data_IF_307188811483
#
_entry.id   IF_307188811483
#
_cell.length_a   1.000
_cell.length_b   1.000
_cell.length_c   1.000
_cell.angle_alpha   90.00
_cell.angle_beta   90.00
_cell.angle_gamma   90.00
#
_symmetry.space_group_name_H-M   'P 1'
#
loop_
_entity.id
_entity.type
_entity.pdbx_description
1 polymer ?
#
# COMPACT_ATOMS: atom_id res chain seq x y z
N UNK A 1 1.26 9.62 22.06
CA UNK A 1 0.32 8.84 21.25
C UNK A 1 0.06 7.58 21.03
N UNK A 2 -1.30 7.54 20.86
CA UNK A 2 -1.55 6.17 20.83
C UNK A 2 -1.31 5.27 19.18
N UNK A 3 -1.07 4.11 19.62
CA UNK A 3 -0.43 2.86 18.48
C UNK A 3 -1.22 2.79 17.48
N UNK A 4 -1.35 3.25 16.32
CA UNK A 4 -2.25 2.67 14.71
C UNK A 4 -2.81 1.50 15.21
N UNK A 5 -2.23 0.47 15.33
CA UNK A 5 -2.44 -0.91 15.16
C UNK A 5 -3.36 -1.26 16.29
N UNK A 6 -3.36 -0.39 17.24
CA UNK A 6 -4.08 -0.93 19.02
C UNK A 6 -5.17 0.46 18.22
N UNK A 7 -5.19 1.22 17.60
CA UNK A 7 -6.92 1.73 17.13
C UNK A 7 -7.81 1.02 17.09
N UNK A 8 -6.80 0.39 15.60
CA UNK A 8 -7.59 -0.55 14.58
C UNK A 8 -7.83 -1.37 15.33
N UNK A 9 -7.52 -2.05 15.91
CA UNK A 9 -7.70 -3.13 17.02
C UNK A 9 -9.02 -3.38 17.83
N UNK A 10 -8.86 -2.53 18.32
CA UNK A 10 -9.88 -1.24 19.73
C UNK A 10 -10.53 -0.23 19.27
N UNK A 11 -11.11 -0.36 18.06
CA UNK A 11 -11.72 1.09 17.34
C UNK A 11 -12.65 1.43 18.24
N UNK A 12 -13.87 0.73 19.15
CA UNK A 12 -14.50 0.77 19.99
C UNK A 12 -14.22 1.01 20.91
N UNK A 13 -13.16 0.47 22.03
CA UNK A 13 -13.05 0.86 23.37
C UNK A 13 -12.15 2.38 23.18
N UNK A 14 -11.44 2.32 21.97
CA UNK A 14 -10.92 4.09 21.74
C UNK A 14 -11.74 5.35 21.60
N UNK A 15 -13.02 4.83 20.43
CA UNK A 15 -13.92 5.48 20.81
C UNK A 15 -14.78 6.09 22.11
N UNK A 16 -15.16 5.16 22.55
CA UNK A 16 -15.81 5.07 24.30
C UNK A 16 -14.84 5.33 25.17
N UNK A 17 -13.33 5.34 24.94
CA UNK A 17 -12.63 6.07 25.64
C UNK A 17 -12.27 7.88 25.15
N UNK A 18 -12.72 8.32 23.90
CA UNK A 18 -12.63 9.58 23.38
C UNK A 18 -13.78 10.23 23.75
N UNK A 19 -15.32 9.42 24.37
CA UNK A 19 -16.47 10.21 24.38
C UNK A 19 -15.86 10.41 26.03
N UNK A 20 -15.35 9.79 26.79
CA UNK A 20 -15.41 9.72 28.09
C UNK A 20 -14.59 10.93 28.80
N UNK A 21 -13.22 11.16 27.71
CA UNK A 21 -12.71 12.05 27.78
C UNK A 21 -12.81 13.28 26.99
N UNK A 22 -14.03 13.99 26.65
CA UNK A 22 -14.43 14.70 25.65
C UNK A 22 -13.44 15.15 24.52
N UNK A 23 -12.62 13.85 24.12
CA UNK A 23 -11.46 13.82 23.11
C UNK A 23 -12.59 14.17 21.78
N UNK A 24 -12.69 15.11 20.42
CA UNK A 24 -13.14 15.09 19.28
C UNK A 24 -12.33 14.59 18.55
N UNK A 25 -12.22 12.90 18.36
CA UNK A 25 -11.47 12.05 17.14
C UNK A 25 -12.17 11.17 16.58
N UNK A 26 -11.94 11.57 15.46
CA UNK A 26 -12.62 10.70 14.40
C UNK A 26 -11.82 9.59 13.69
N UNK A 27 -12.33 8.64 14.78
CA UNK A 27 -12.00 7.14 14.83
C UNK A 27 -12.24 6.61 13.95
N UNK A 28 -13.37 6.67 13.62
CA UNK A 28 -13.74 5.68 12.37
C UNK A 28 -13.11 6.30 11.19
N UNK A 29 -13.25 7.74 10.71
CA UNK A 29 -12.37 7.75 9.35
C UNK A 29 -10.66 7.36 9.70
N UNK A 30 -10.27 7.26 10.76
CA UNK A 30 -8.92 6.92 10.95
C UNK A 30 -8.86 5.65 10.63
N UNK A 31 -10.03 5.12 10.85
CA UNK A 31 -9.61 3.34 10.83
C UNK A 31 -9.86 3.05 8.96
N UNK A 32 -10.94 3.48 8.64
CA UNK A 32 -10.91 3.94 6.75
C UNK A 32 -9.85 4.07 6.15
N UNK A 33 -9.00 5.33 7.05
CA UNK A 33 -8.03 5.44 6.03
C UNK A 33 -6.69 4.50 6.34
N UNK A 34 -6.57 4.30 7.53
CA UNK A 34 -5.57 2.92 7.54
C UNK A 34 -5.63 1.53 6.65
N UNK A 35 -7.25 1.38 6.66
CA UNK A 35 -7.32 0.51 5.52
C UNK A 35 -6.72 1.00 4.40
N UNK A 36 -7.11 1.69 3.40
CA UNK A 36 -6.64 2.18 2.62
C UNK A 36 -5.47 2.19 2.40
N UNK A 37 -4.77 2.93 3.68
CA UNK A 37 -3.29 3.44 3.44
C UNK A 37 -2.47 1.89 3.28
N UNK A 38 -3.22 0.51 3.65
CA UNK A 38 -2.70 -1.14 3.90
C UNK A 38 -2.64 -1.46 2.78
N UNK A 39 -4.24 -1.30 2.00
CA UNK A 39 -4.57 -1.25 0.47
C UNK A 39 -3.13 -0.63 -0.32
N UNK A 40 -3.26 0.59 -0.70
CA UNK A 40 -1.72 1.00 -1.56
C UNK A 40 -0.65 0.66 -1.10
N UNK A 41 -0.24 0.54 -0.01
CA UNK A 41 1.37 -0.19 1.09
C UNK A 41 1.48 -1.36 -0.11
N UNK A 42 0.45 -2.54 -0.38
CA UNK A 42 0.63 -3.80 -0.57
C UNK A 42 0.39 -3.77 -2.29
N UNK A 43 -0.03 -2.81 -2.35
CA UNK A 43 -0.22 -2.78 -4.20
C UNK A 43 1.02 -1.88 -4.88
N UNK A 44 1.51 -0.71 -4.26
CA UNK A 44 2.79 -0.49 -4.19
C UNK A 44 4.06 -1.61 -4.11
N UNK A 45 3.90 -2.17 -3.42
CA UNK A 45 4.84 -3.25 -3.24
C UNK A 45 4.81 -4.50 -4.20
N UNK A 46 4.17 -4.70 -4.80
CA UNK A 46 3.45 -5.82 -5.64
C UNK A 46 3.65 -4.94 -7.12
N UNK A 47 3.56 -3.79 -7.78
CA UNK A 47 4.03 -2.97 -9.02
C UNK A 47 5.95 -2.75 -8.87
N UNK A 48 6.31 -2.42 -7.24
CA UNK A 48 7.51 -2.76 -7.44
C UNK A 48 8.36 -3.98 -7.80
N UNK A 49 7.35 -5.63 -7.33
CA UNK A 49 7.98 -6.53 -7.68
C UNK A 49 8.03 -6.82 -9.16
N UNK A 50 6.68 -6.29 -9.70
CA UNK A 50 6.41 -6.62 -11.15
C UNK A 50 7.70 -5.93 -12.51
N UNK A 51 8.09 -4.62 -11.68
CA UNK A 51 9.09 -3.91 -12.53
C UNK A 51 10.45 -4.40 -12.12
N UNK A 52 10.81 -5.05 -10.92
CA UNK A 52 11.98 -5.57 -11.04
C UNK A 52 12.29 -6.88 -11.93
N UNK A 53 11.12 -7.59 -11.84
CA UNK A 53 11.14 -9.15 -12.66
C UNK A 53 10.95 -8.68 -14.14
N UNK A 54 10.34 -7.54 -14.72
CA UNK A 54 10.36 -7.24 -16.08
C UNK A 54 12.06 -6.38 -16.15
N UNK A 55 12.32 -5.36 -15.32
CA UNK A 55 13.80 -5.48 -15.50
C UNK A 55 14.74 -5.93 -15.53
N UNK A 56 14.75 -7.57 -14.92
CA UNK A 56 15.85 -8.21 -14.92
C UNK A 56 15.14 -9.23 -16.49
N UNK A 57 14.32 -9.30 -16.83
CA UNK A 57 13.69 -10.21 -18.18
C UNK A 57 14.83 -9.15 -19.62
N UNK A 58 14.20 -7.93 -19.23
CA UNK A 58 15.07 -7.26 -20.47
C UNK A 58 16.63 -7.25 -20.20
N UNK A 59 17.34 -7.65 -19.03
CA UNK A 59 19.27 -7.85 -19.34
C UNK A 59 19.02 -8.95 -19.55
N UNK A 60 18.17 -10.52 -19.96
CA UNK A 60 18.23 -11.20 -20.45
C UNK A 60 17.84 -11.58 -21.57
N UNK A 61 16.97 -10.65 -22.18
CA UNK A 61 16.53 -11.05 -23.28
C UNK A 61 17.23 -10.86 -24.53
N UNK A 62 17.35 -12.14 -25.69
CA UNK A 62 18.26 -12.66 -26.36
C UNK A 62 18.10 -12.31 -28.12
N UNK A 63 17.14 -10.73 -28.08
CA UNK A 63 16.64 -10.33 -29.32
C UNK A 63 16.40 -8.92 -28.82
N UNK A 64 16.27 -8.17 -29.60
CA UNK A 64 16.07 -6.12 -29.66
C UNK A 64 14.55 -6.19 -29.49
N UNK A 65 13.88 -7.27 -30.06
CA UNK A 65 12.31 -7.00 -30.29
C UNK A 65 11.80 -7.77 -28.83
N UNK A 66 12.31 -8.56 -28.66
CA UNK A 66 12.03 -9.02 -27.27
C UNK A 66 12.03 -8.04 -25.59
N UNK A 67 13.42 -7.10 -26.43
CA UNK A 67 14.12 -6.42 -25.18
C UNK A 67 12.87 -5.07 -25.34
N UNK A 68 12.22 -4.44 -26.66
CA UNK A 68 11.51 -3.66 -26.88
C UNK A 68 10.27 -3.88 -26.03
N UNK A 69 9.41 -4.85 -26.14
CA UNK A 69 8.43 -5.73 -25.64
C UNK A 69 8.50 -5.37 -24.28
N UNK A 70 9.83 -6.09 -23.53
CA UNK A 70 9.81 -5.85 -22.58
C UNK A 70 9.95 -4.49 -21.68
N UNK A 71 10.20 -3.61 -22.23
CA UNK A 71 10.52 -2.42 -21.86
C UNK A 71 8.98 -1.51 -21.75
N UNK A 72 8.12 -1.55 -22.75
CA UNK A 72 6.75 -1.22 -23.22
C UNK A 72 6.22 -2.16 -22.02
N UNK A 73 6.29 -2.83 -21.48
CA UNK A 73 5.56 -3.96 -20.20
C UNK A 73 6.20 -3.02 -19.20
N UNK A 74 6.76 -3.00 -18.73
CA UNK A 74 7.43 -2.48 -17.69
C UNK A 74 7.32 -0.68 -17.15
N UNK A 75 7.43 -0.24 -18.40
CA UNK A 75 6.53 1.15 -18.35
C UNK A 75 5.26 1.60 -18.34
N UNK A 76 4.33 0.67 -18.69
CA UNK A 76 2.69 0.57 -18.19
C UNK A 76 2.54 -0.20 -16.97
N UNK A 77 3.86 -0.77 -16.11
CA UNK A 77 3.50 -1.11 -14.73
C UNK A 77 4.01 -0.24 -13.75
N UNK A 78 4.54 0.79 -14.04
CA UNK A 78 5.33 2.07 -13.01
C UNK A 78 4.17 3.16 -13.12
#
# INVERSE_FOLDING_TARGET
MLDRKFIVENAEAVKQNCLARGAHADVDQLVKLELVRRTKLIDAQELNRQANETSKLIGKAGSEQERESLKEQGTSTA
#
